data_IF_784913508252
#
_entry.id   IF_784913508252
#
_cell.length_a   1.000
_cell.length_b   1.000
_cell.length_c   1.000
_cell.angle_alpha   90.00
_cell.angle_beta   90.00
_cell.angle_gamma   90.00
#
_symmetry.space_group_name_H-M   'P 1'
#
loop_
_entity.id
_entity.type
_entity.pdbx_description
1 polymer ?
#
# COMPACT_ATOMS: atom_id res chain seq x y z
N UNK A 1 -28.79 3.59 -11.82
CA UNK A 1 -28.09 3.73 -10.63
C UNK A 1 -26.46 4.24 -11.59
N UNK A 2 -26.03 5.88 -11.42
CA UNK A 2 -24.63 6.47 -12.03
C UNK A 2 -23.81 5.46 -11.13
N UNK A 3 -22.98 4.69 -11.34
CA UNK A 3 -21.84 4.34 -10.72
C UNK A 3 -20.87 5.61 -11.27
N UNK A 4 -20.40 6.05 -10.39
CA UNK A 4 -19.19 7.50 -10.47
C UNK A 4 -17.97 6.30 -11.04
N UNK A 5 -18.03 6.60 -12.29
CA UNK A 5 -16.54 6.50 -12.53
C UNK A 5 -15.24 6.81 -12.32
N UNK A 6 -15.17 6.39 -11.02
CA UNK A 6 -14.15 7.32 -9.89
C UNK A 6 -12.55 5.94 -10.59
N UNK A 7 -11.88 6.36 -11.30
CA UNK A 7 -10.58 5.89 -11.70
C UNK A 7 -9.57 5.80 -10.89
N UNK A 8 -9.58 4.79 -10.17
CA UNK A 8 -8.24 5.14 -9.30
C UNK A 8 -6.72 5.14 -9.60
N UNK A 9 -5.73 5.02 -9.19
CA UNK A 9 -4.38 4.84 -9.79
C UNK A 9 -3.26 5.05 -9.09
N UNK A 10 -2.45 4.62 -8.84
CA UNK A 10 -1.37 3.47 -8.33
C UNK A 10 -0.89 4.71 -7.27
N UNK A 11 -0.92 4.54 -5.88
CA UNK A 11 -0.65 5.81 -4.87
C UNK A 11 -1.64 6.65 -4.33
N UNK A 12 -2.82 6.49 -5.55
CA UNK A 12 -4.18 7.14 -4.98
C UNK A 12 -4.37 6.41 -3.25
N UNK A 13 -4.90 7.65 -2.62
CA UNK A 13 -5.64 7.54 -1.09
C UNK A 13 -6.58 7.25 -1.22
N UNK A 14 -7.65 6.09 -0.30
CA UNK A 14 -8.81 5.67 -0.33
C UNK A 14 -8.82 5.26 1.05
N UNK A 15 -10.05 5.16 1.38
CA UNK A 15 -11.05 4.88 2.79
C UNK A 15 -11.56 3.75 1.90
N UNK A 16 -11.26 2.73 3.18
CA UNK A 16 -12.68 2.04 3.58
C UNK A 16 -12.65 1.23 4.91
N UNK A 17 -14.05 0.58 5.28
CA UNK A 17 -13.60 0.25 6.53
C UNK A 17 -13.09 0.92 7.82
N UNK A 18 -13.44 2.82 7.52
CA UNK A 18 -13.04 3.14 8.68
C UNK A 18 -11.05 3.45 8.75
N UNK A 19 -10.55 2.92 7.46
CA UNK A 19 -9.03 2.47 7.28
C UNK A 19 -8.66 3.24 6.56
N UNK A 20 -7.24 4.11 6.39
CA UNK A 20 -6.78 4.49 4.98
C UNK A 20 -6.17 3.70 4.23
N UNK A 21 -5.96 3.57 3.05
CA UNK A 21 -5.03 2.78 2.46
C UNK A 21 -4.35 3.36 0.95
N UNK A 22 -3.62 2.75 0.46
CA UNK A 22 -2.70 3.29 -0.85
C UNK A 22 -3.53 2.12 -1.78
N UNK A 23 -3.89 2.69 -2.76
CA UNK A 23 -4.21 1.64 -3.86
C UNK A 23 -3.40 1.62 -4.66
N UNK A 24 -2.74 0.45 -5.12
CA UNK A 24 -2.06 0.02 -5.86
C UNK A 24 -2.49 -0.22 -6.99
N UNK A 25 -3.07 -1.61 -7.35
CA UNK A 25 -3.89 -1.99 -8.82
C UNK A 25 -5.40 -2.61 -8.62
N UNK A 26 -5.65 -2.23 -9.93
CA UNK A 26 -6.93 -3.19 -9.90
C UNK A 26 -7.45 -4.46 -10.93
N UNK A 27 -7.16 -5.70 -10.93
CA UNK A 27 -7.58 -6.52 -11.56
C UNK A 27 -8.78 -7.22 -11.47
N UNK A 28 -9.11 -7.97 -12.53
CA UNK A 28 -10.39 -8.33 -12.71
C UNK A 28 -11.09 -9.36 -11.59
N UNK A 29 -10.20 -9.49 -10.81
CA UNK A 29 -10.32 -11.01 -9.45
C UNK A 29 -10.46 -9.98 -8.26
N UNK A 30 -9.04 -9.22 -8.33
CA UNK A 30 -8.89 -8.61 -7.14
C UNK A 30 -8.39 -6.65 -6.98
N UNK A 31 -8.58 -6.44 -6.06
CA UNK A 31 -7.80 -4.99 -5.52
C UNK A 31 -6.89 -5.11 -4.79
N UNK A 32 -5.13 -4.68 -5.10
CA UNK A 32 -4.58 -4.29 -4.18
C UNK A 32 -4.30 -3.07 -3.80
N UNK A 33 -3.90 -3.15 -2.65
CA UNK A 33 -4.50 -1.90 -1.53
C UNK A 33 -3.39 -2.11 -0.79
N UNK A 34 -2.16 -1.20 -0.06
CA UNK A 34 -1.57 -0.95 1.06
C UNK A 34 -2.05 -0.38 2.20
N UNK A 35 -2.50 -1.08 3.69
CA UNK A 35 -2.86 -0.08 4.54
C UNK A 35 -2.29 0.72 5.48
N UNK A 36 -2.54 1.97 5.36
CA UNK A 36 -1.72 3.11 5.79
C UNK A 36 -2.08 2.81 7.70
N UNK A 37 -1.12 2.21 8.37
CA UNK A 37 -0.98 2.11 9.73
C UNK A 37 -1.40 3.44 10.46
N UNK A 38 -1.97 3.49 11.62
CA UNK A 38 -2.24 4.02 12.36
C UNK A 38 -0.95 4.38 13.18
N UNK A 39 -0.56 5.63 14.00
CA UNK A 39 0.80 6.16 14.49
C UNK A 39 1.16 4.51 15.40
N UNK A 40 0.11 4.38 16.21
CA UNK A 40 0.04 3.44 17.34
C UNK A 40 0.48 2.24 16.56
N UNK A 41 -0.16 1.75 15.54
CA UNK A 41 0.29 0.50 14.65
C UNK A 41 1.44 0.18 14.11
N UNK A 42 1.84 1.43 13.82
CA UNK A 42 3.35 1.90 13.17
C UNK A 42 4.58 1.26 14.58
N UNK A 43 4.23 1.95 15.75
CA UNK A 43 5.06 1.83 16.87
C UNK A 43 5.13 0.45 16.96
N UNK A 44 4.15 -0.41 17.37
CA UNK A 44 4.01 -2.09 17.47
C UNK A 44 4.56 -2.31 16.38
N UNK A 45 4.37 -2.02 15.26
CA UNK A 45 5.21 -3.10 14.06
C UNK A 45 6.68 -2.36 13.96
N UNK A 46 7.26 -1.58 14.56
CA UNK A 46 8.75 -1.42 14.69
C UNK A 46 9.34 -2.00 16.03
N UNK A 47 8.53 -2.20 16.95
CA UNK A 47 8.57 -3.31 18.32
C UNK A 47 9.20 -4.15 17.33
N UNK A 48 7.90 -5.09 17.05
CA UNK A 48 8.02 -6.09 16.52
C UNK A 48 9.36 -6.51 15.77
N UNK A 49 9.49 -5.80 14.49
CA UNK A 49 10.33 -5.76 13.98
C UNK A 49 11.94 -5.77 14.24
N UNK A 50 11.68 -5.31 15.80
CA UNK A 50 13.51 -4.77 16.24
C UNK A 50 13.28 -6.01 16.92
N UNK A 51 11.85 -7.31 17.68
CA UNK A 51 12.41 -8.12 18.46
C UNK A 51 12.85 -8.91 17.22
N UNK A 52 11.82 -8.85 16.03
CA UNK A 52 12.54 -10.38 15.05
C UNK A 52 14.18 -9.95 14.46
N UNK A 53 14.29 -8.62 14.20
CA UNK A 53 15.66 -8.53 14.25
C UNK A 53 16.64 -8.70 14.81
N UNK A 54 16.28 -8.40 16.07
CA UNK A 54 17.49 -9.19 17.34
C UNK A 54 17.47 -10.66 17.35
N UNK A 55 16.48 -11.13 16.87
CA UNK A 55 16.78 -12.44 17.13
C UNK A 55 17.11 -13.21 15.72
N UNK A 56 17.55 -12.72 14.68
CA UNK A 56 18.72 -12.61 13.72
C UNK A 56 17.98 -13.62 12.70
N UNK A 57 16.34 -13.45 12.64
CA UNK A 57 15.42 -14.19 12.33
C UNK A 57 15.13 -13.35 10.26
N UNK A 58 15.00 -13.95 9.48
CA UNK A 58 15.00 -13.14 7.93
C UNK A 58 13.59 -12.44 8.23
N UNK A 59 13.52 -11.23 8.05
CA UNK A 59 12.57 -10.54 7.70
C UNK A 59 11.86 -10.84 6.48
N UNK A 60 12.89 -11.06 5.84
CA UNK A 60 12.27 -10.93 4.03
C UNK A 60 11.29 -11.18 3.89
N UNK A 61 11.15 -12.61 4.13
CA UNK A 61 10.23 -14.26 3.87
C UNK A 61 9.00 -14.05 5.00
N UNK A 62 8.88 -13.01 5.93
CA UNK A 62 7.44 -12.91 6.39
C UNK A 62 6.81 -11.77 6.47
N UNK A 63 5.31 -11.90 5.81
CA UNK A 63 4.66 -10.68 5.32
C UNK A 63 4.11 -9.88 6.17
N UNK A 64 4.32 -10.21 7.51
CA UNK A 64 3.74 -9.09 8.41
C UNK A 64 4.98 -8.10 8.27
N UNK A 65 6.45 -8.19 7.90
CA UNK A 65 6.91 -7.02 7.65
C UNK A 65 7.42 -6.36 6.35
N UNK A 66 6.39 -6.52 5.71
CA UNK A 66 6.30 -5.93 4.41
C UNK A 66 5.67 -4.50 4.47
N UNK A 67 6.72 -3.62 4.73
CA UNK A 67 5.91 -2.11 4.69
C UNK A 67 6.90 -1.22 3.72
N UNK A 68 6.62 -0.16 3.76
CA UNK A 68 7.40 1.10 3.41
C UNK A 68 6.93 2.03 4.21
N UNK A 69 8.09 2.99 4.76
CA UNK A 69 7.70 4.26 5.63
C UNK A 69 7.42 5.15 4.48
N UNK A 70 6.22 6.02 4.72
CA UNK A 70 5.58 7.08 4.51
C UNK A 70 6.30 8.39 4.19
N UNK A 71 6.92 9.12 3.70
CA UNK A 71 7.54 10.48 4.05
C UNK A 71 6.13 11.60 3.23
N UNK A 72 5.13 11.40 2.85
CA UNK A 72 4.29 12.67 2.31
C UNK A 72 3.67 12.92 3.15
N UNK A 73 3.49 14.21 3.76
CA UNK A 73 3.15 15.29 5.37
C UNK A 73 2.12 14.55 5.49
N UNK A 74 0.99 13.99 5.15
CA UNK A 74 -0.72 13.56 5.66
C UNK A 74 -0.32 12.42 6.10
N UNK A 75 0.78 11.49 6.21
CA UNK A 75 1.07 10.39 6.40
C UNK A 75 2.61 10.16 6.74
N UNK A 76 3.59 10.83 7.48
CA UNK A 76 4.67 11.39 7.80
C UNK A 76 4.94 10.02 9.09
N UNK A 77 5.91 9.64 8.61
CA UNK A 77 6.29 8.35 9.51
C UNK A 77 5.42 7.49 9.88
N UNK A 78 4.04 7.59 9.15
CA UNK A 78 3.36 5.88 9.51
C UNK A 78 3.63 5.06 8.26
N UNK A 79 3.08 3.84 8.42
CA UNK A 79 3.69 2.36 7.45
C UNK A 79 2.59 2.33 6.83
N UNK A 80 3.08 1.77 4.83
CA UNK A 80 1.99 1.15 4.36
C UNK A 80 2.26 -0.06 4.70
N UNK A 81 1.45 -0.86 5.08
CA UNK A 81 1.43 -2.27 4.85
C UNK A 81 0.96 -3.20 3.93
N UNK A 82 1.79 -4.52 3.19
CA UNK A 82 1.12 -5.11 2.14
C UNK A 82 0.69 -6.21 2.68
N UNK A 83 0.20 -6.80 3.74
CA UNK A 83 0.28 -8.14 4.11
C UNK A 83 -0.76 -8.56 3.82
N UNK A 84 -2.11 -7.72 3.63
CA UNK A 84 -3.68 -7.83 3.64
C UNK A 84 -4.02 -7.23 2.35
N UNK A 85 -2.94 -7.17 1.17
CA UNK A 85 -3.37 -5.86 -0.33
C UNK A 85 -4.35 -6.55 -0.53
N UNK A 86 -4.04 -8.16 -0.95
CA UNK A 86 -5.54 -8.21 -1.88
C UNK A 86 -7.03 -8.79 -1.13
N UNK A 87 -8.02 -7.38 -2.01
CA UNK A 87 -9.12 -7.68 -1.65
C UNK A 87 -10.19 -7.79 -2.63
N UNK A 88 -11.05 -8.83 -2.74
CA UNK A 88 -12.35 -8.62 -3.69
C UNK A 88 -12.55 -7.50 -4.60
N UNK A 89 -12.52 -7.67 -5.87
CA UNK A 89 -12.79 -6.85 -6.79
C UNK A 89 -14.23 -5.79 -6.24
N UNK A 90 -15.70 -6.81 -5.81
CA UNK A 90 -16.70 -6.02 -5.36
C UNK A 90 -16.32 -5.25 -4.28
N UNK A 91 -15.16 -5.08 -3.87
CA UNK A 91 -15.27 -4.33 -2.61
C UNK A 91 -14.88 -3.04 -3.01
N UNK A 92 -15.03 -2.44 -4.01
CA UNK A 92 -14.04 -1.52 -4.84
C UNK A 92 -15.52 -0.68 -5.00
N UNK A 93 -16.45 -0.63 -4.54
CA UNK A 93 -17.88 0.15 -4.83
C UNK A 93 -17.77 0.88 -3.55
N UNK A 94 -17.35 0.03 -2.46
CA UNK A 94 -17.22 0.84 -1.19
C UNK A 94 -15.95 1.87 -1.15
N UNK A 95 -14.94 1.83 -1.72
CA UNK A 95 -14.07 2.46 -1.75
C UNK A 95 -14.19 4.24 -1.86
N UNK A 96 -13.70 5.05 -0.96
CA UNK A 96 -13.81 6.26 -1.29
C UNK A 96 -12.66 6.94 -1.38
N UNK A 97 -11.65 7.32 -2.53
CA UNK A 97 -11.19 8.50 -3.42
C UNK A 97 -11.01 9.84 -1.92
N UNK A 98 -9.65 9.99 -1.28
CA UNK A 98 -9.73 11.00 -0.42
C UNK A 98 -8.41 11.93 -1.57
N UNK A 99 -9.43 12.90 -2.30
CA UNK A 99 -8.88 13.75 -3.51
C UNK A 99 -7.44 14.94 -2.99
N UNK A 100 -7.96 15.28 -1.31
CA UNK A 100 -6.83 15.95 -0.93
C UNK A 100 -5.89 15.04 -0.79
N UNK A 101 -5.17 14.02 -1.36
CA UNK A 101 -4.19 13.99 -0.65
C UNK A 101 -3.55 12.54 -1.46
N UNK A 102 -2.44 12.76 -1.46
CA UNK A 102 -1.44 11.45 -2.92
C UNK A 102 -0.44 11.68 -2.30
N UNK A 103 0.09 10.31 -2.10
CA UNK A 103 1.94 10.09 -2.19
C UNK A 103 2.90 11.13 -2.99
N UNK A 104 3.68 11.13 -2.37
CA UNK A 104 4.26 11.95 -3.11
C UNK A 104 5.59 10.55 -4.10
N UNK A 105 6.48 11.07 -5.03
CA UNK A 105 7.15 10.60 -5.76
C UNK A 105 7.91 9.09 -4.99
N UNK A 106 8.69 9.55 -4.37
CA UNK A 106 9.71 8.88 -3.37
C UNK A 106 8.78 8.22 -2.80
N UNK A 107 7.75 8.37 -1.95
CA UNK A 107 6.73 7.02 -1.74
C UNK A 107 6.48 6.18 -2.60
N UNK A 108 6.07 6.66 -3.81
CA UNK A 108 5.42 5.70 -5.43
C UNK A 108 6.85 5.00 -5.44
N UNK A 109 8.25 5.58 -5.86
CA UNK A 109 9.34 4.60 -5.55
C UNK A 109 9.81 3.43 -5.00
N UNK A 110 10.06 3.88 -3.69
CA UNK A 110 9.84 2.91 -2.59
C UNK A 110 8.55 1.89 -2.15
N UNK A 111 7.17 2.25 -2.29
CA UNK A 111 6.61 1.12 -2.76
C UNK A 111 6.28 0.30 -3.99
N UNK A 112 6.94 0.80 -5.23
CA UNK A 112 7.17 0.07 -6.05
C UNK A 112 8.27 -0.98 -6.13
N UNK A 113 9.23 -0.38 -5.64
CA UNK A 113 10.44 -1.18 -4.27
C UNK A 113 10.63 -1.69 -4.17
N UNK A 114 9.66 -1.98 -3.07
CA UNK A 114 9.12 -2.89 -1.81
C UNK A 114 8.63 -4.33 -2.41
N UNK A 115 7.26 -3.67 -3.64
CA UNK A 115 6.41 -5.01 -3.90
C UNK A 115 7.52 -5.79 -5.41
N UNK A 116 8.46 -5.18 -5.72
CA UNK A 116 9.13 -5.97 -7.38
C UNK A 116 10.16 -6.94 -6.68
N UNK A 117 10.93 -6.10 -5.22
CA UNK A 117 11.96 -6.75 -4.79
C UNK A 117 11.87 -8.25 -3.92
N UNK A 118 10.94 -7.93 -2.71
CA UNK A 118 10.26 -9.21 -2.18
C UNK A 118 9.61 -9.45 -2.62
N UNK A 119 9.78 -11.17 -1.78
CA UNK A 119 8.79 -12.05 -2.05
C UNK A 119 7.13 -12.07 -2.18
N UNK A 120 6.25 -10.88 -2.73
CA UNK A 120 5.26 -10.56 -2.71
C UNK A 120 4.33 -11.31 -4.00
N UNK A 121 2.72 -11.00 -4.47
CA UNK A 121 1.84 -11.64 -5.06
C UNK A 121 2.79 -11.53 -6.92
N UNK A 122 2.62 -12.46 -7.15
CA UNK A 122 3.64 -12.27 -8.68
C UNK A 122 2.26 -11.88 -9.51
N UNK A 123 1.20 -11.75 -9.49
CA UNK A 123 -0.11 -10.75 -9.90
C UNK A 123 0.25 -9.44 -9.92
N UNK A 124 0.56 -8.72 -8.54
CA UNK A 124 0.51 -7.37 -8.22
C UNK A 124 2.37 -7.47 -8.93
N UNK A 125 3.11 -7.95 -8.85
CA UNK A 125 4.38 -7.73 -9.49
C UNK A 125 4.23 -7.44 -10.55
N UNK A 126 3.19 -8.40 -11.49
CA UNK A 126 3.02 -8.25 -12.90
C UNK A 126 2.73 -7.29 -13.57
N UNK A 127 1.55 -6.58 -12.16
CA UNK A 127 0.70 -5.68 -13.24
C UNK A 127 1.20 -3.78 -12.59
N UNK A 128 2.09 -3.81 -11.66
CA UNK A 128 2.96 -2.72 -11.48
C UNK A 128 4.28 -2.87 -12.19
N UNK A 129 4.80 -3.64 -12.57
CA UNK A 129 6.20 -3.21 -13.22
C UNK A 129 6.25 -2.25 -14.22
N UNK A 130 5.12 -2.01 -14.84
CA UNK A 130 5.20 -1.15 -15.94
C UNK A 130 4.43 0.36 -15.96
N UNK A 131 3.70 0.52 -14.38
CA UNK A 131 3.46 1.71 -14.07
C UNK A 131 4.37 2.85 -13.97
N UNK A 132 4.02 3.77 -14.15
CA UNK A 132 4.90 5.20 -14.05
C UNK A 132 4.80 5.59 -12.53
N UNK A 133 6.21 5.67 -11.75
CA UNK A 133 5.97 6.06 -10.62
C UNK A 133 6.05 8.24 -10.74
N UNK A 134 6.22 8.33 -12.09
CA UNK A 134 6.62 10.04 -12.44
C UNK A 134 5.16 10.32 -12.26
N UNK A 135 4.81 11.48 -11.66
CA UNK A 135 3.63 12.58 -12.16
C UNK A 135 3.76 12.95 -13.62
N UNK A 136 3.34 12.54 -14.81
CA UNK A 136 3.46 13.03 -15.46
C UNK A 136 2.12 14.51 -15.70
N UNK A 137 2.50 15.57 -15.21
CA UNK A 137 2.19 16.76 -15.24
C UNK A 137 1.09 16.96 -16.48
#
# INVERSE_FOLDING_TARGET
MISSNISFTFGDIIEFYESKYVFLVATLRFVFIARILTEYNTKEAESLLKIHQNKGSSVEENPLFWFVRLTTEDFQGQWAHLAHAQQSSDSSKFFKKISSKKLVEADLIALKKEILEKRTWPELKREIKDIPTTNVR
#
